data_IF_437908904864
#
_entry.id   IF_437908904864
#
_cell.length_a   1.000
_cell.length_b   1.000
_cell.length_c   1.000
_cell.angle_alpha   90.00
_cell.angle_beta   90.00
_cell.angle_gamma   90.00
#
_symmetry.space_group_name_H-M   'P 1'
#
loop_
_entity.id
_entity.type
_entity.pdbx_description
1 polymer ?
#
# COMPACT_ATOMS: atom_id res chain seq x y z
N UNK A 1 1.57 -37.75 -68.19
CA UNK A 1 1.04 -38.55 -67.43
C UNK A 1 1.58 -37.56 -65.94
N UNK A 2 0.30 -37.15 -65.02
CA UNK A 2 0.57 -35.93 -64.32
C UNK A 2 1.69 -36.80 -63.13
N UNK A 3 2.72 -35.66 -62.27
CA UNK A 3 3.12 -36.76 -61.47
C UNK A 3 2.36 -36.72 -60.18
N UNK A 4 2.10 -37.99 -59.90
CA UNK A 4 1.33 -38.81 -58.63
C UNK A 4 1.85 -37.59 -57.27
N UNK A 5 3.19 -36.96 -56.98
CA UNK A 5 3.90 -36.76 -56.20
C UNK A 5 3.41 -35.21 -55.89
N UNK A 6 3.23 -34.70 -56.79
CA UNK A 6 2.83 -33.57 -56.72
C UNK A 6 1.26 -33.77 -56.40
N UNK A 7 0.03 -34.07 -56.47
CA UNK A 7 -1.15 -34.67 -56.10
C UNK A 7 -0.75 -34.64 -54.36
N UNK A 8 0.08 -36.09 -54.29
CA UNK A 8 -0.10 -36.20 -52.76
C UNK A 8 0.74 -34.94 -51.65
N UNK A 9 1.42 -33.93 -52.34
CA UNK A 9 2.04 -32.69 -51.69
C UNK A 9 1.17 -32.03 -51.72
N UNK A 10 -0.05 -31.31 -52.48
CA UNK A 10 -0.82 -30.67 -52.64
C UNK A 10 -1.73 -30.98 -51.31
N UNK A 11 -2.33 -32.83 -51.30
CA UNK A 11 -3.55 -33.17 -50.45
C UNK A 11 -2.56 -33.17 -49.24
N UNK A 12 -1.65 -33.22 -48.50
CA UNK A 12 -1.21 -32.91 -47.21
C UNK A 12 -0.88 -31.92 -46.63
N UNK A 13 -0.80 -30.67 -47.57
CA UNK A 13 -0.48 -29.96 -47.22
C UNK A 13 -2.07 -28.93 -46.89
N UNK A 14 -3.30 -29.24 -47.65
CA UNK A 14 -4.18 -28.80 -47.36
C UNK A 14 -5.14 -29.55 -46.03
N UNK A 15 -4.60 -30.82 -46.19
CA UNK A 15 -5.10 -31.81 -44.81
C UNK A 15 -4.41 -30.52 -43.46
N UNK A 16 -3.14 -30.67 -43.35
CA UNK A 16 -2.08 -29.67 -42.39
C UNK A 16 -2.78 -27.88 -42.15
N UNK A 17 -3.42 -27.29 -42.83
CA UNK A 17 -3.94 -26.33 -42.70
C UNK A 17 -5.17 -26.55 -41.91
N UNK A 18 -6.18 -27.62 -42.97
CA UNK A 18 -7.56 -27.66 -42.09
C UNK A 18 -7.34 -28.41 -40.75
N UNK A 19 -6.55 -29.02 -40.67
CA UNK A 19 -6.56 -29.58 -38.77
C UNK A 19 -5.69 -28.43 -37.78
N UNK A 20 -4.93 -27.55 -38.95
CA UNK A 20 -4.16 -26.37 -37.87
C UNK A 20 -5.62 -25.42 -37.27
N UNK A 21 -6.34 -25.22 -38.54
CA UNK A 21 -7.90 -24.84 -38.02
C UNK A 21 -8.73 -25.22 -36.74
N UNK A 22 -8.85 -26.51 -37.31
CA UNK A 22 -9.74 -27.12 -36.40
C UNK A 22 -8.78 -27.76 -34.67
N UNK A 23 -7.70 -27.60 -34.54
CA UNK A 23 -7.17 -28.08 -33.07
C UNK A 23 -6.83 -26.22 -32.70
N UNK A 24 -6.27 -25.55 -33.55
CA UNK A 24 -6.33 -23.83 -33.18
C UNK A 24 -6.90 -23.37 -32.28
N UNK A 25 -8.19 -23.32 -32.33
CA UNK A 25 -8.87 -23.35 -31.11
C UNK A 25 -8.98 -23.70 -30.15
N UNK A 26 -8.88 -25.36 -30.03
CA UNK A 26 -8.45 -25.84 -29.51
C UNK A 26 -7.20 -25.50 -28.47
N UNK A 27 -6.55 -25.17 -29.21
CA UNK A 27 -4.59 -24.06 -28.37
C UNK A 27 -5.17 -23.65 -27.71
N UNK A 28 -6.08 -22.41 -28.38
CA UNK A 28 -6.27 -21.26 -27.46
C UNK A 28 -7.39 -21.09 -26.49
N UNK A 29 -7.94 -21.83 -26.73
CA UNK A 29 -8.90 -22.28 -25.24
C UNK A 29 -8.61 -22.44 -24.05
N UNK A 30 -8.05 -23.83 -24.53
CA UNK A 30 -6.78 -24.61 -23.88
C UNK A 30 -5.68 -23.61 -22.77
N UNK A 31 -4.67 -22.69 -23.64
CA UNK A 31 -4.03 -21.71 -23.27
C UNK A 31 -4.74 -20.66 -22.16
N UNK A 32 -5.85 -20.31 -22.51
CA UNK A 32 -7.00 -19.80 -22.03
C UNK A 32 -7.09 -19.72 -20.89
N UNK A 33 -7.66 -21.36 -20.75
CA UNK A 33 -8.07 -22.30 -19.66
C UNK A 33 -6.52 -21.87 -18.61
N UNK A 34 -5.33 -22.18 -18.99
CA UNK A 34 -4.27 -22.55 -18.55
C UNK A 34 -3.93 -21.17 -18.44
N UNK A 35 -4.22 -20.36 -18.65
CA UNK A 35 -3.69 -18.58 -18.30
C UNK A 35 -4.84 -18.02 -16.96
N UNK A 36 -6.07 -18.58 -17.13
CA UNK A 36 -7.17 -18.20 -16.13
C UNK A 36 -6.73 -19.35 -14.70
N UNK A 37 -6.59 -20.58 -14.84
CA UNK A 37 -6.21 -21.52 -14.20
C UNK A 37 -4.68 -21.15 -13.18
N UNK A 38 -4.11 -20.12 -13.70
CA UNK A 38 -2.90 -19.72 -13.21
C UNK A 38 -3.17 -18.49 -12.47
N UNK A 39 -4.47 -17.67 -12.80
CA UNK A 39 -4.97 -16.38 -11.78
C UNK A 39 -5.90 -16.44 -10.76
N UNK A 40 -6.48 -18.14 -10.25
CA UNK A 40 -7.02 -18.10 -9.13
C UNK A 40 -6.34 -18.07 -7.95
N UNK A 41 -5.23 -17.64 -7.44
CA UNK A 41 -4.75 -17.05 -6.33
C UNK A 41 -5.43 -15.96 -5.90
N UNK A 42 -5.98 -15.67 -4.51
CA UNK A 42 -6.68 -15.53 -3.86
C UNK A 42 -6.38 -13.85 -4.21
N UNK A 43 -7.27 -12.83 -4.64
CA UNK A 43 -7.46 -11.45 -5.50
C UNK A 43 -6.21 -10.95 -3.46
N UNK A 44 -5.06 -10.58 -4.14
CA UNK A 44 -4.26 -10.54 -2.93
C UNK A 44 -5.06 -8.98 -1.93
N UNK A 45 -4.92 -9.74 -1.06
CA UNK A 45 -5.48 -8.39 0.24
C UNK A 45 -5.06 -7.24 -0.58
N UNK A 46 -5.59 -5.54 -0.46
CA UNK A 46 -5.44 -4.72 -1.42
C UNK A 46 -3.66 -4.47 -0.43
N UNK A 47 -3.45 -4.73 1.25
CA UNK A 47 -2.07 -4.82 1.83
C UNK A 47 -0.62 -5.90 0.77
N UNK A 48 -1.26 -7.19 0.33
CA UNK A 48 -0.29 -7.97 -0.40
C UNK A 48 -0.11 -7.09 -1.79
N UNK A 49 -0.77 -6.77 -2.37
CA UNK A 49 -0.61 -5.85 -3.84
C UNK A 49 0.11 -5.05 -3.31
N UNK A 50 0.46 -3.84 -2.11
CA UNK A 50 1.00 -2.69 -1.83
C UNK A 50 2.78 -3.12 -1.21
N UNK A 51 2.68 -4.26 -0.73
CA UNK A 51 4.17 -5.41 -0.25
C UNK A 51 4.69 -5.11 -1.68
N UNK A 52 4.04 -5.31 -2.84
CA UNK A 52 4.77 -5.84 -4.14
C UNK A 52 4.94 -5.22 -5.25
N UNK A 53 4.03 -3.91 -4.95
CA UNK A 53 3.92 -3.10 -5.66
C UNK A 53 5.14 -1.95 -5.82
N UNK A 54 5.98 -2.74 -5.39
CA UNK A 54 7.57 -1.53 -5.52
C UNK A 54 8.63 -2.90 -6.29
N UNK A 55 8.34 -3.87 -6.24
CA UNK A 55 8.79 -5.41 -7.05
C UNK A 55 10.18 -5.25 -8.18
N UNK A 56 11.03 -4.80 -8.00
CA UNK A 56 11.89 -4.92 -9.48
C UNK A 56 11.79 -6.47 -10.09
N UNK A 57 11.92 -7.02 -11.21
CA UNK A 57 11.67 -8.24 -11.62
C UNK A 57 12.78 -9.04 -11.09
N UNK A 58 13.99 -8.95 -10.54
CA UNK A 58 14.94 -10.16 -9.71
C UNK A 58 14.42 -10.26 -8.27
N UNK A 59 13.11 -9.21 -7.55
CA UNK A 59 12.47 -9.39 -6.55
C UNK A 59 11.23 -10.13 -6.76
N UNK A 60 10.86 -10.29 -8.22
CA UNK A 60 9.56 -11.10 -8.92
C UNK A 60 9.99 -12.88 -8.91
N UNK A 61 11.52 -13.24 -9.30
CA UNK A 61 12.13 -14.15 -9.34
C UNK A 61 12.43 -14.41 -8.15
N UNK A 62 13.08 -14.38 -6.91
CA UNK A 62 13.54 -14.15 -5.95
C UNK A 62 12.40 -14.68 -5.32
N UNK A 63 11.23 -14.35 -5.30
CA UNK A 63 9.82 -14.56 -4.44
C UNK A 63 9.26 -15.96 -5.10
N UNK A 64 9.64 -16.28 -6.19
CA UNK A 64 9.39 -17.61 -6.58
C UNK A 64 10.39 -18.78 -6.31
N UNK A 65 11.81 -18.51 -6.61
CA UNK A 65 12.45 -19.31 -6.34
C UNK A 65 13.42 -19.32 -4.93
N UNK A 66 12.80 -18.38 -3.98
CA UNK A 66 13.67 -18.06 -3.10
C UNK A 66 12.52 -17.69 -2.01
N UNK A 67 11.46 -18.02 -2.08
CA UNK A 67 10.52 -17.52 -1.27
C UNK A 67 10.86 -17.05 0.33
N UNK A 68 11.58 -17.73 0.67
CA UNK A 68 11.85 -17.56 2.66
C UNK A 68 12.53 -16.35 2.64
N UNK A 69 13.87 -16.20 1.80
CA UNK A 69 14.69 -14.97 1.86
C UNK A 69 14.15 -13.75 1.25
N UNK A 70 13.41 -13.88 0.08
CA UNK A 70 12.35 -12.92 -0.15
C UNK A 70 11.70 -11.83 0.66
N UNK A 71 11.01 -13.18 1.57
CA UNK A 71 10.22 -12.44 2.75
C UNK A 71 10.63 -11.98 3.46
N UNK A 72 11.75 -12.41 4.13
CA UNK A 72 12.63 -12.23 5.49
C UNK A 72 13.37 -10.83 4.86
N UNK A 73 13.80 -10.44 3.66
CA UNK A 73 14.44 -9.55 3.39
C UNK A 73 13.10 -8.11 3.23
N UNK A 74 12.16 -8.56 2.92
CA UNK A 74 11.22 -7.45 2.72
C UNK A 74 10.41 -7.09 4.11
N UNK A 75 10.50 -8.02 5.23
CA UNK A 75 9.80 -7.66 6.87
C UNK A 75 11.10 -6.47 6.93
N UNK A 76 12.44 -7.28 6.78
CA UNK A 76 13.50 -6.07 7.17
C UNK A 76 12.87 -4.44 6.76
N UNK A 77 12.96 -4.60 5.61
CA UNK A 77 12.24 -2.89 4.71
C UNK A 77 11.21 -2.05 5.26
N UNK A 78 10.32 -3.47 5.69
CA UNK A 78 8.87 -2.86 6.58
C UNK A 78 9.12 -2.47 7.92
N UNK A 79 10.30 -3.10 8.49
CA UNK A 79 10.52 -2.72 10.03
C UNK A 79 11.25 -1.26 10.17
N UNK A 80 11.81 -1.01 8.53
CA UNK A 80 12.88 0.47 8.77
C UNK A 80 11.72 1.15 8.43
N UNK A 81 10.90 1.05 7.33
CA UNK A 81 9.55 1.84 7.07
C UNK A 81 8.58 2.04 8.28
N UNK A 82 8.62 1.13 9.17
CA UNK A 82 7.89 1.55 10.80
C UNK A 82 8.56 2.41 11.23
N UNK A 83 9.99 2.08 11.61
CA UNK A 83 10.24 2.99 12.70
C UNK A 83 10.48 4.10 11.88
N UNK A 84 10.95 4.76 10.86
CA UNK A 84 10.96 6.41 9.97
C UNK A 84 9.16 6.83 10.51
N UNK A 85 8.14 6.32 10.15
CA UNK A 85 7.04 6.53 10.61
C UNK A 85 6.81 7.11 11.75
N UNK A 86 7.32 6.03 13.38
CA UNK A 86 7.23 5.48 14.63
C UNK A 86 7.99 7.08 14.74
N UNK A 87 8.88 7.31 14.14
CA UNK A 87 9.80 8.61 15.11
C UNK A 87 9.54 10.10 14.33
N UNK A 88 8.71 9.93 12.95
CA UNK A 88 8.12 11.11 12.40
C UNK A 88 6.45 11.55 13.26
N UNK A 89 5.88 9.89 13.77
CA UNK A 89 4.89 10.48 14.32
C UNK A 89 4.76 10.92 16.08
N UNK A 90 6.40 10.47 16.31
CA UNK A 90 6.93 10.89 17.85
C UNK A 90 6.98 12.61 17.91
N UNK A 91 8.06 12.73 16.59
CA UNK A 91 8.48 14.28 16.60
C UNK A 91 6.93 14.70 16.36
N UNK A 92 6.36 14.49 15.85
CA UNK A 92 4.80 15.60 15.56
C UNK A 92 4.01 15.44 16.45
N UNK A 93 3.82 14.45 17.39
CA UNK A 93 2.93 14.39 18.66
C UNK A 93 3.70 15.16 19.53
N UNK A 94 4.76 15.40 19.88
CA UNK A 94 5.34 16.29 20.84
C UNK A 94 5.30 17.78 20.23
N UNK A 95 5.19 17.90 19.08
CA UNK A 95 5.18 19.49 18.57
C UNK A 95 3.51 20.17 19.14
N UNK A 96 2.53 18.63 18.64
CA UNK A 96 1.40 18.46 18.86
C UNK A 96 1.55 18.81 20.39
N UNK A 97 1.53 18.19 21.09
CA UNK A 97 1.43 18.65 22.86
C UNK A 97 1.74 19.93 23.26
N UNK A 98 2.97 20.02 23.15
CA UNK A 98 3.63 21.32 23.45
C UNK A 98 3.00 22.51 22.73
N UNK A 99 2.30 22.59 21.69
CA UNK A 99 1.25 23.34 21.35
C UNK A 99 -0.02 23.83 22.72
N UNK A 100 -0.32 22.72 22.86
CA UNK A 100 -1.90 22.08 23.69
C UNK A 100 -1.50 23.37 24.85
N UNK A 101 -0.30 22.53 25.51
CA UNK A 101 0.25 22.90 26.74
C UNK A 101 0.52 24.41 26.42
N UNK A 102 0.81 25.32 25.44
CA UNK A 102 0.78 26.73 25.22
C UNK A 102 -0.36 27.35 24.80
N UNK A 103 -1.45 27.04 24.24
CA UNK A 103 -2.68 26.91 24.50
C UNK A 103 -3.53 26.96 25.96
N UNK A 104 -3.07 26.07 26.21
CA UNK A 104 -3.79 26.05 27.88
C UNK A 104 -3.23 27.04 28.76
N UNK A 105 -2.06 27.41 28.73
CA UNK A 105 -1.29 28.80 29.47
C UNK A 105 -1.81 30.07 28.70
N UNK A 106 -1.87 29.91 27.30
CA UNK A 106 -2.49 31.25 27.33
C UNK A 106 -4.09 31.37 27.51
N UNK A 107 -5.13 30.43 27.85
CA UNK A 107 -6.38 30.54 27.99
C UNK A 107 -6.27 30.92 29.71
N UNK A 108 -5.74 30.17 30.37
CA UNK A 108 -5.64 30.58 32.08
C UNK A 108 -4.90 31.65 31.83
N UNK A 109 -4.03 32.51 31.43
CA UNK A 109 -3.39 34.21 31.03
C UNK A 109 -4.70 34.83 30.72
N UNK A 110 -5.92 34.56 30.08
CA UNK A 110 -6.90 35.71 28.82
C UNK A 110 -7.52 34.90 30.21
N UNK A 111 -8.03 34.54 30.89
CA UNK A 111 -9.01 34.01 31.78
C UNK A 111 -8.82 35.06 33.28
N UNK A 112 -7.50 34.89 33.63
CA UNK A 112 -6.98 35.63 34.48
C UNK A 112 -7.37 37.33 34.54
N UNK A 113 -6.78 38.20 33.06
CA UNK A 113 -7.10 38.84 33.02
C UNK A 113 -8.40 39.55 32.17
N UNK A 114 -9.29 38.80 32.15
CA UNK A 114 -10.60 38.84 32.09
C UNK A 114 -11.27 39.04 33.59
N UNK A 115 -10.94 38.28 34.45
CA UNK A 115 -11.40 38.66 36.06
C UNK A 115 -11.46 39.53 36.44
N UNK A 116 -9.91 40.17 35.82
CA UNK A 116 -9.22 41.08 36.67
C UNK A 116 -9.87 42.54 35.79
N UNK A 117 -10.53 42.39 34.68
CA UNK A 117 -10.88 43.81 34.29
C UNK A 117 -12.63 43.31 34.21
N UNK A 118 -13.19 42.66 35.00
CA UNK A 118 -14.47 42.59 34.73
C UNK A 118 -15.37 42.28 33.62
N UNK A 119 -14.61 41.87 32.79
CA UNK A 119 -14.89 41.10 31.28
C UNK A 119 -15.58 39.94 31.06
N UNK A 120 -15.89 39.66 30.28
CA UNK A 120 -16.33 37.98 30.16
C UNK A 120 -15.75 36.72 30.13
N UNK A 121 -15.16 36.29 31.03
CA UNK A 121 -14.41 34.93 30.83
C UNK A 121 -14.10 34.17 29.84
N UNK A 122 -16.08 33.75 29.18
CA UNK A 122 -16.09 32.77 28.06
C UNK A 122 -15.72 33.59 27.10
N UNK A 123 -15.79 34.57 26.58
CA UNK A 123 -15.37 35.34 25.44
C UNK A 123 -13.58 35.25 24.82
N UNK A 124 -13.08 35.84 26.14
CA UNK A 124 -11.64 35.72 26.71
C UNK A 124 -11.28 34.41 26.35
N UNK A 125 -11.77 33.17 26.90
CA UNK A 125 -11.11 31.80 26.20
C UNK A 125 -11.17 31.64 24.98
N UNK A 126 -12.65 31.97 24.12
CA UNK A 126 -13.51 31.66 22.71
C UNK A 126 -11.77 32.27 21.87
N UNK A 127 -11.77 33.58 22.12
CA UNK A 127 -10.64 34.10 21.05
C UNK A 127 -9.27 33.26 21.10
N UNK A 128 -8.75 33.16 22.12
CA UNK A 128 -7.55 32.53 22.69
C UNK A 128 -7.46 30.59 21.73
N UNK A 129 -8.85 30.75 22.27
CA UNK A 129 -8.64 29.06 21.20
C UNK A 129 -9.18 29.02 19.72
N UNK A 130 -9.61 30.29 19.49
CA UNK A 130 -10.12 30.77 17.90
C UNK A 130 -8.70 30.89 17.05
N UNK A 131 -7.85 31.85 18.14
CA UNK A 131 -6.15 31.97 17.45
C UNK A 131 -5.31 30.82 17.31
N UNK A 132 -5.91 29.70 18.18
CA UNK A 132 -4.59 28.76 18.28
C UNK A 132 -4.94 27.47 17.38
N UNK A 133 -6.45 27.61 16.77
CA UNK A 133 -7.04 26.51 15.76
C UNK A 133 -6.20 26.21 14.04
N UNK A 134 -5.63 27.68 14.12
CA UNK A 134 -5.10 27.81 12.89
C UNK A 134 -3.64 27.43 13.07
N UNK A 135 -2.76 27.14 14.08
CA UNK A 135 -1.69 26.61 14.38
C UNK A 135 -2.13 25.27 14.74
N UNK A 136 -3.12 24.75 15.54
CA UNK A 136 -3.29 23.52 15.93
C UNK A 136 -3.74 22.21 14.90
N UNK A 137 -4.82 22.78 13.96
CA UNK A 137 -5.23 22.29 13.17
C UNK A 137 -4.63 21.30 11.68
N UNK A 138 -3.67 21.68 11.40
CA UNK A 138 -2.67 21.36 10.59
C UNK A 138 -1.58 20.32 11.25
N UNK A 139 -1.13 20.77 12.02
CA UNK A 139 -0.11 19.69 12.87
C UNK A 139 -1.07 18.72 13.46
N UNK A 140 -2.63 18.58 13.68
CA UNK A 140 -3.32 17.63 14.24
C UNK A 140 -3.52 16.48 13.31
N UNK A 141 -3.84 17.42 12.24
CA UNK A 141 -3.75 16.63 10.73
C UNK A 141 -2.81 15.75 10.21
N UNK A 142 -1.94 16.24 10.27
CA UNK A 142 -0.34 15.42 10.25
C UNK A 142 -0.02 14.56 11.09
N UNK A 143 -0.38 14.75 12.41
CA UNK A 143 -0.38 13.78 13.64
C UNK A 143 -1.16 12.55 12.85
N UNK A 144 -2.63 12.92 12.35
CA UNK A 144 -3.06 12.02 12.33
C UNK A 144 -2.71 10.74 10.80
N UNK A 145 -2.50 11.70 9.96
CA UNK A 145 -2.08 10.91 8.43
C UNK A 145 -0.26 10.19 9.07
N UNK A 146 0.05 10.23 10.00
CA UNK A 146 1.51 9.72 10.25
C UNK A 146 1.04 8.19 10.83
N UNK A 147 0.19 7.94 11.96
CA UNK A 147 -0.72 7.67 12.71
C UNK A 147 -1.55 6.30 11.98
N UNK A 148 -1.96 6.87 11.02
CA UNK A 148 -2.45 6.17 9.75
C UNK A 148 -1.31 5.21 9.02
N UNK A 149 -0.75 5.91 8.17
CA UNK A 149 0.73 5.62 7.98
C UNK A 149 1.37 4.26 8.80
N UNK A 150 1.73 4.72 9.78
CA UNK A 150 2.38 3.84 10.74
C UNK A 150 1.96 2.48 11.31
N UNK A 151 0.29 2.40 11.30
CA UNK A 151 -0.77 1.82 11.29
C UNK A 151 -0.96 0.87 10.20
N UNK A 152 -0.55 1.12 8.90
CA UNK A 152 -0.69 0.64 7.48
C UNK A 152 1.00 -0.22 7.48
N UNK A 153 2.16 0.58 7.87
CA UNK A 153 3.21 -0.76 7.90
C UNK A 153 3.48 -0.85 8.56
N UNK A 154 2.83 -1.23 9.81
CA UNK A 154 2.86 -2.16 10.99
C UNK A 154 1.72 -3.68 9.93
N UNK A 155 1.05 -3.43 9.66
CA UNK A 155 -0.07 -4.32 9.35
C UNK A 155 0.70 -4.98 8.08
N UNK A 156 1.51 -3.89 7.32
CA UNK A 156 2.50 -5.05 6.06
C UNK A 156 3.69 -5.86 6.41
N UNK A 157 4.33 -5.16 7.78
CA UNK A 157 5.40 -5.96 8.50
C UNK A 157 4.67 -7.26 8.76
N UNK A 158 3.58 -7.44 9.18
CA UNK A 158 3.05 -8.75 10.45
C UNK A 158 2.95 -9.40 8.79
N UNK A 159 2.12 -9.00 7.74
CA UNK A 159 1.82 -9.75 6.79
C UNK A 159 3.44 -10.25 5.91
N UNK A 160 4.19 -9.21 6.03
CA UNK A 160 5.91 -9.82 5.40
C UNK A 160 6.52 -11.15 6.04
N UNK A 161 6.13 -10.93 7.47
CA UNK A 161 7.14 -11.98 8.86
C UNK A 161 6.18 -13.26 8.61
N UNK A 162 4.85 -12.94 8.44
CA UNK A 162 3.93 -13.97 8.43
C UNK A 162 3.98 -14.87 7.20
N UNK A 163 4.50 -14.56 5.81
CA UNK A 163 4.92 -15.48 4.61
C UNK A 163 6.28 -15.22 4.86
N UNK A 164 7.32 -15.08 5.23
CA UNK A 164 8.46 -15.55 6.18
C UNK A 164 8.41 -16.73 7.08
N UNK A 165 7.55 -17.22 7.22
CA UNK A 165 7.52 -18.13 8.43
C UNK A 165 6.75 -19.79 7.54
N UNK A 166 6.35 -19.09 6.16
CA UNK A 166 5.76 -20.50 5.13
C UNK A 166 7.01 -21.22 4.56
#
# INVERSE_FOLDING_TARGET
>A
MPDTHLVAWITMRQKFEHDLRRYGWILCVLLSVLLSACGSGAAPSSIEAELTAGDTFLQHVQRYFFPKSYWHKKSEQMQERVRKYQESFNEQARAYHALLTKRRERVDQAITQAEAAGKSVEEARRLVIQEYRQTLDPVREETRQLGKELRRAMALLAQADMAARQ
#
